data_IF_801355972639
#
_entry.id   IF_801355972639
#
_cell.length_a   1.000
_cell.length_b   1.000
_cell.length_c   1.000
_cell.angle_alpha   90.00
_cell.angle_beta   90.00
_cell.angle_gamma   90.00
#
_symmetry.space_group_name_H-M   'P 1'
#
loop_
_entity.id
_entity.type
_entity.pdbx_description
1 polymer ?
#
# COMPACT_ATOMS: atom_id res chain seq x y z
N UNK A 1 -16.74 -26.16 8.68
CA UNK A 1 -18.01 -25.83 8.46
C UNK A 1 -18.60 -25.04 9.35
N UNK A 2 -17.99 -24.60 10.84
CA UNK A 2 -18.37 -23.87 11.58
C UNK A 2 -18.16 -22.94 11.50
N UNK A 3 -16.99 -22.04 11.44
CA UNK A 3 -16.03 -20.93 10.65
C UNK A 3 -17.08 -20.17 9.72
N UNK A 4 -16.92 -21.26 8.60
CA UNK A 4 -17.96 -20.64 7.67
C UNK A 4 -19.61 -19.91 7.84
N UNK A 5 -20.41 -20.92 8.41
CA UNK A 5 -21.48 -20.49 9.03
C UNK A 5 -21.57 -19.18 10.04
N UNK A 6 -20.60 -18.87 10.98
CA UNK A 6 -20.36 -17.48 11.58
C UNK A 6 -19.67 -17.03 10.67
N UNK A 7 -18.89 -16.95 9.72
CA UNK A 7 -19.14 -15.55 8.54
C UNK A 7 -20.34 -15.33 8.03
N UNK A 8 -20.85 -16.02 7.62
CA UNK A 8 -21.90 -16.06 7.07
C UNK A 8 -22.85 -15.21 7.93
N UNK A 9 -23.15 -15.78 8.68
CA UNK A 9 -23.99 -14.97 10.19
C UNK A 9 -23.56 -13.52 10.63
N UNK A 10 -22.74 -13.02 10.10
CA UNK A 10 -22.07 -11.81 10.07
C UNK A 10 -22.83 -10.51 9.44
N UNK A 11 -23.71 -9.41 9.41
CA UNK A 11 -24.18 -8.70 8.45
C UNK A 11 -22.70 -7.75 8.31
N UNK A 12 -22.51 -7.82 7.11
CA UNK A 12 -21.55 -7.14 6.48
C UNK A 12 -22.02 -5.75 6.39
N UNK A 13 -23.53 -5.87 5.62
CA UNK A 13 -23.80 -4.62 5.05
C UNK A 13 -24.10 -3.39 6.22
N UNK A 14 -24.16 -3.90 7.44
CA UNK A 14 -24.71 -3.15 8.96
C UNK A 14 -24.26 -2.19 8.93
N UNK A 15 -24.42 -0.85 8.87
CA UNK A 15 -24.27 0.41 9.32
C UNK A 15 -24.34 1.09 10.49
N UNK A 16 -23.40 1.60 11.32
CA UNK A 16 -23.12 1.90 12.22
C UNK A 16 -21.83 3.04 12.04
N UNK A 17 -22.11 4.23 13.25
CA UNK A 17 -20.69 5.08 13.53
C UNK A 17 -19.57 4.61 13.73
N UNK A 18 -18.24 4.87 13.37
CA UNK A 18 -17.05 4.50 13.60
C UNK A 18 -17.06 5.06 15.59
N UNK A 19 -16.65 3.62 16.06
CA UNK A 19 -16.43 3.96 17.55
C UNK A 19 -14.85 3.20 17.50
N UNK A 20 -14.48 3.75 19.22
CA UNK A 20 -13.42 3.52 19.46
C UNK A 20 -13.30 1.91 19.78
N UNK A 21 -13.95 1.69 20.51
CA UNK A 21 -14.10 -0.25 20.07
C UNK A 21 -13.45 -0.95 18.97
N UNK A 22 -13.77 -0.25 18.15
CA UNK A 22 -13.58 -0.90 16.34
C UNK A 22 -12.12 -1.52 16.19
N UNK A 23 -10.99 -0.22 16.97
CA UNK A 23 -9.84 -0.15 17.34
C UNK A 23 -9.44 -1.45 17.93
N UNK A 24 -9.94 -2.45 19.05
CA UNK A 24 -9.81 -3.58 19.67
C UNK A 24 -9.60 -4.79 18.46
N UNK A 25 -9.66 -4.80 17.59
CA UNK A 25 -9.78 -5.50 16.10
C UNK A 25 -7.71 -5.16 15.37
N UNK A 26 -7.17 -4.13 15.78
CA UNK A 26 -6.38 -3.34 15.29
C UNK A 26 -4.56 -4.56 16.21
N UNK A 27 -4.97 -4.78 17.53
CA UNK A 27 -3.36 -5.25 17.48
C UNK A 27 -3.60 -6.93 17.22
N UNK A 28 -5.04 -7.57 16.97
CA UNK A 28 -4.95 -8.83 16.02
C UNK A 28 -4.37 -8.38 14.96
N UNK A 29 -4.58 -7.70 14.28
CA UNK A 29 -3.30 -7.92 12.63
C UNK A 29 -2.33 -7.33 12.76
N UNK A 30 -2.21 -6.60 13.71
CA UNK A 30 -0.50 -6.32 13.88
C UNK A 30 0.25 -7.00 14.14
N UNK A 31 -0.14 -8.09 15.13
CA UNK A 31 0.25 -9.51 15.45
C UNK A 31 -0.05 -10.33 14.19
N UNK A 32 -1.10 -10.86 13.50
CA UNK A 32 -1.40 -11.70 12.43
C UNK A 32 -0.56 -11.39 11.38
N UNK A 33 -0.10 -9.81 11.09
CA UNK A 33 0.92 -10.12 9.80
C UNK A 33 2.87 -10.83 10.11
N UNK A 34 2.76 -10.06 11.02
CA UNK A 34 4.27 -10.88 10.80
C UNK A 34 4.54 -12.37 11.51
N UNK A 35 3.25 -12.90 11.84
CA UNK A 35 3.19 -14.18 12.08
C UNK A 35 2.71 -15.11 10.80
N UNK A 36 1.63 -14.72 9.65
CA UNK A 36 1.69 -15.02 8.96
C UNK A 36 3.16 -15.02 7.78
N UNK A 37 3.54 -13.98 7.60
CA UNK A 37 4.65 -13.54 7.05
C UNK A 37 5.98 -14.96 7.39
N UNK A 38 5.81 -14.87 8.80
CA UNK A 38 7.18 -16.06 9.35
C UNK A 38 6.69 -17.31 8.31
N UNK A 39 5.73 -17.72 8.44
CA UNK A 39 4.89 -18.89 8.37
C UNK A 39 5.30 -19.24 6.99
N UNK A 40 4.63 -17.97 5.47
CA UNK A 40 5.22 -18.37 4.85
C UNK A 40 6.25 -18.04 4.15
N UNK A 41 7.66 -17.31 5.04
CA UNK A 41 8.69 -17.53 4.95
C UNK A 41 9.00 -18.95 4.75
N UNK A 42 9.14 -19.50 6.11
CA UNK A 42 9.68 -20.63 6.42
C UNK A 42 8.97 -21.66 5.40
N UNK A 43 7.88 -21.86 5.15
CA UNK A 43 7.36 -23.14 4.18
C UNK A 43 7.08 -22.78 3.07
N UNK A 44 7.41 -21.78 2.36
CA UNK A 44 7.04 -21.39 0.96
C UNK A 44 7.66 -20.41 0.73
N UNK A 45 7.97 -19.51 0.98
CA UNK A 45 8.89 -18.59 -0.11
C UNK A 45 10.63 -19.00 -0.20
N UNK A 46 10.96 -19.15 1.11
CA UNK A 46 12.41 -19.97 1.03
C UNK A 46 12.63 -21.08 0.13
N UNK A 47 11.71 -21.76 0.07
CA UNK A 47 11.72 -23.09 -1.01
C UNK A 47 11.28 -22.42 -2.67
N UNK A 48 10.70 -21.61 -2.61
CA UNK A 48 10.34 -21.59 -4.21
C UNK A 48 11.44 -20.16 -4.54
N UNK A 49 11.94 -19.44 -3.51
CA UNK A 49 13.13 -18.48 -3.79
C UNK A 49 13.94 -19.39 -4.43
N UNK A 50 14.51 -20.65 -3.34
CA UNK A 50 15.93 -21.72 -3.84
C UNK A 50 15.69 -22.23 -4.84
N UNK A 51 14.07 -22.57 -5.28
CA UNK A 51 13.60 -23.33 -6.71
C UNK A 51 14.41 -22.04 -8.16
N UNK A 52 13.95 -21.14 -7.70
CA UNK A 52 13.78 -20.17 -8.96
C UNK A 52 15.47 -19.42 -9.10
N UNK A 53 16.11 -19.43 -7.84
CA UNK A 53 17.57 -19.00 -7.98
C UNK A 53 18.75 -19.72 -8.05
N UNK A 54 18.45 -21.12 -7.53
CA UNK A 54 19.43 -21.90 -7.65
C UNK A 54 20.14 -22.81 -9.06
N UNK A 55 18.81 -22.31 -9.96
CA UNK A 55 19.35 -23.00 -11.47
C UNK A 55 20.39 -22.60 -11.84
N UNK A 56 21.28 -23.47 -12.22
CA UNK A 56 23.16 -23.57 -12.39
C UNK A 56 24.49 -23.53 -11.65
N UNK A 57 25.37 -24.18 -11.76
CA UNK A 57 26.83 -24.10 -11.59
C UNK A 57 27.17 -23.96 -10.02
N UNK A 58 27.72 -25.22 -9.82
CA UNK A 58 28.45 -25.39 -8.79
C UNK A 58 30.04 -25.60 -8.91
N UNK A 59 30.62 -24.12 -8.53
CA UNK A 59 32.00 -23.49 -8.30
C UNK A 59 32.10 -21.94 -8.00
N UNK A 60 31.85 -21.09 -7.39
CA UNK A 60 32.47 -19.76 -6.84
C UNK A 60 31.83 -19.49 -5.39
N UNK A 61 31.95 -20.52 -4.12
CA UNK A 61 31.01 -20.92 -2.91
C UNK A 61 30.95 -20.16 -2.26
N UNK A 62 32.02 -19.05 -2.05
CA UNK A 62 31.65 -18.01 -0.41
C UNK A 62 31.21 -16.85 -0.95
N UNK A 63 31.77 -15.81 -1.54
CA UNK A 63 30.75 -14.22 -2.22
C UNK A 63 29.83 -14.48 -2.56
N UNK A 64 29.67 -15.66 -3.52
CA UNK A 64 28.55 -16.09 -4.63
C UNK A 64 27.50 -16.51 -3.41
N UNK A 65 27.70 -16.96 -3.10
CA UNK A 65 26.68 -17.13 -1.31
C UNK A 65 26.09 -16.51 -0.49
N UNK A 66 26.61 -15.25 -0.36
CA UNK A 66 26.23 -14.07 0.52
C UNK A 66 25.51 -13.26 -0.66
N UNK A 67 25.55 -13.17 -1.74
CA UNK A 67 24.57 -12.64 -2.55
C UNK A 67 24.03 -13.30 -3.13
N UNK A 68 24.49 -14.68 -2.70
CA UNK A 68 22.59 -15.00 -3.17
C UNK A 68 21.75 -15.70 -2.16
N UNK A 69 22.46 -15.46 -0.86
CA UNK A 69 21.37 -15.07 0.15
C UNK A 69 20.85 -13.54 0.68
N UNK A 70 21.48 -13.07 0.07
CA UNK A 70 20.98 -11.37 0.08
C UNK A 70 19.91 -11.42 -1.14
N UNK A 71 20.19 -12.18 -2.52
CA UNK A 71 18.87 -12.20 -3.17
C UNK A 71 17.70 -13.08 -3.03
N UNK A 72 17.90 -14.12 -2.58
CA UNK A 72 16.60 -14.99 -1.78
C UNK A 72 16.17 -14.31 -0.21
N UNK A 73 16.62 -13.29 0.37
CA UNK A 73 16.02 -12.32 1.33
C UNK A 73 15.32 -10.98 0.55
N UNK A 74 15.93 -10.65 -0.23
CA UNK A 74 14.85 -9.52 -0.83
C UNK A 74 13.80 -10.38 -1.85
N UNK A 75 13.92 -11.26 -2.75
CA UNK A 75 12.73 -12.03 -3.04
C UNK A 75 11.79 -12.31 -1.83
N UNK A 76 12.13 -13.00 -0.77
CA UNK A 76 11.50 -13.18 0.18
C UNK A 76 10.47 -12.03 0.92
N UNK A 77 11.29 -10.67 0.77
CA UNK A 77 10.45 -9.27 0.96
C UNK A 77 9.74 -9.19 0.22
N UNK A 78 9.78 -9.30 -1.11
CA UNK A 78 8.91 -9.06 -2.26
C UNK A 78 7.95 -9.95 -2.23
N UNK A 79 7.79 -10.78 -2.10
CA UNK A 79 6.87 -12.01 -1.88
C UNK A 79 6.23 -11.98 -0.89
N UNK A 80 6.65 -11.48 0.28
CA UNK A 80 5.49 -10.63 1.12
C UNK A 80 4.67 -10.18 1.03
N UNK A 81 5.04 -8.66 0.48
CA UNK A 81 4.47 -7.43 0.01
C UNK A 81 3.54 -7.90 -1.09
N UNK A 82 3.99 -8.43 -1.70
CA UNK A 82 2.96 -8.92 -3.17
C UNK A 82 1.95 -9.81 -2.53
N UNK A 83 1.85 -10.41 -1.53
CA UNK A 83 0.86 -11.34 -1.12
C UNK A 83 -0.22 -10.62 -0.09
N UNK A 84 0.61 -8.97 0.67
CA UNK A 84 -0.37 -8.52 1.24
C UNK A 84 -0.66 -7.60 0.33
N UNK A 85 -0.48 -6.97 -1.16
CA UNK A 85 -1.05 -5.74 -1.45
C UNK A 85 -1.72 -6.41 -2.42
N UNK A 86 -1.97 -7.83 -3.08
CA UNK A 86 -2.72 -8.48 -3.95
C UNK A 86 -4.07 -8.55 -2.63
N UNK A 87 -3.92 -9.18 -1.54
CA UNK A 87 -5.00 -9.35 -0.84
C UNK A 87 -5.69 -7.72 -0.13
N UNK A 88 -5.10 -6.81 0.31
CA UNK A 88 -5.44 -5.65 0.38
C UNK A 88 -6.28 -4.97 -0.91
N UNK A 89 -5.74 -4.92 -2.40
CA UNK A 89 -6.30 -4.73 -3.40
C UNK A 89 -7.46 -5.55 -3.82
N UNK A 90 -7.88 -6.89 -3.64
CA UNK A 90 -8.86 -7.82 -3.84
C UNK A 90 -10.03 -7.13 -2.42
N UNK A 91 -9.44 -7.17 -1.55
CA UNK A 91 -10.64 -6.92 -0.09
C UNK A 91 -11.26 -5.60 -0.56
N UNK A 92 -10.19 -4.32 -0.91
CA UNK A 92 -10.30 -3.24 -0.97
C UNK A 92 -11.67 -2.99 -2.05
N UNK A 93 -11.40 -3.81 -3.24
CA UNK A 93 -12.47 -3.69 -4.37
C UNK A 93 -12.96 -4.57 -4.30
N UNK A 94 -13.44 -5.50 -4.04
CA UNK A 94 -14.73 -6.22 -3.34
C UNK A 94 -15.71 -5.53 -1.89
N UNK A 95 -15.20 -4.81 -1.26
CA UNK A 95 -16.54 -3.91 -0.63
C UNK A 95 -16.48 -2.09 -0.98
N UNK A 96 -15.72 -2.09 -2.27
CA UNK A 96 -16.19 -0.52 -2.65
C UNK A 96 -16.92 -0.41 -3.83
N UNK A 97 -16.54 -1.90 -4.96
CA UNK A 97 -17.37 -1.73 -6.08
C UNK A 97 -18.60 -1.56 -6.49
N UNK A 98 -19.27 -2.62 -5.46
CA UNK A 98 -20.56 -2.17 -5.84
C UNK A 98 -21.43 -0.75 -4.56
N UNK A 99 -20.40 0.06 -4.41
CA UNK A 99 -20.88 0.92 -3.77
C UNK A 99 -20.82 2.60 -4.50
N UNK A 100 -21.83 3.15 -4.13
CA UNK A 100 -22.05 4.52 -5.55
C UNK A 100 -20.66 5.31 -5.68
N UNK A 101 -20.02 5.46 -4.42
CA UNK A 101 -18.64 6.01 -4.27
C UNK A 101 -17.21 5.62 -5.22
N UNK A 102 -17.92 4.10 -5.30
CA UNK A 102 -16.67 3.80 -6.32
C UNK A 102 -16.99 4.52 -8.04
N UNK A 103 -18.10 4.82 -8.30
CA UNK A 103 -17.94 5.69 -9.63
C UNK A 103 -18.32 6.93 -9.22
N UNK A 104 -18.77 7.70 -8.17
CA UNK A 104 -18.99 9.18 -8.59
C UNK A 104 -18.14 9.86 -6.90
N UNK A 105 -17.55 10.91 -7.10
CA UNK A 105 -16.51 11.07 -6.13
C UNK A 105 -17.97 12.27 -5.09
N UNK A 106 -18.50 12.41 -5.51
CA UNK A 106 -19.93 13.52 -5.29
C UNK A 106 -20.13 12.23 -3.64
N UNK A 107 -20.69 10.99 -3.84
CA UNK A 107 -20.92 10.04 -2.78
C UNK A 107 -19.89 9.68 -1.35
N UNK A 108 -18.44 10.20 -1.83
CA UNK A 108 -17.55 10.74 -0.58
C UNK A 108 -18.38 11.26 0.34
N UNK A 109 -18.87 12.20 0.32
CA UNK A 109 -19.44 12.91 1.23
C UNK A 109 -20.97 13.40 1.28
N UNK A 110 -21.68 12.54 0.63
CA UNK A 110 -23.11 12.68 0.26
C UNK A 110 -23.34 10.80 0.28
N UNK A 111 -24.66 10.81 1.40
CA UNK A 111 -24.92 9.29 1.32
C UNK A 111 -26.73 9.55 0.87
N UNK A 112 -27.18 8.54 1.47
CA UNK A 112 -28.42 7.96 1.40
C UNK A 112 -29.10 8.53 2.62
N UNK A 113 -30.63 8.93 2.48
CA UNK A 113 -31.38 9.46 3.16
C UNK A 113 -30.43 11.40 3.16
N UNK A 114 -30.14 11.35 4.61
CA UNK A 114 -29.69 12.68 5.27
C UNK A 114 -28.68 13.05 5.72
N UNK A 115 -27.99 11.84 5.36
CA UNK A 115 -26.16 11.55 5.42
C UNK A 115 -25.76 12.24 4.73
N UNK A 116 -24.71 13.46 4.94
CA UNK A 116 -23.80 14.30 4.73
C UNK A 116 -22.68 14.40 5.74
N UNK A 117 -21.01 14.17 5.55
CA UNK A 117 -20.02 14.18 6.26
C UNK A 117 -20.70 15.76 7.09
N UNK A 118 -19.73 15.38 8.25
CA UNK A 118 -19.26 14.51 9.25
C UNK A 118 -20.22 13.55 9.53
N UNK A 119 -21.27 13.85 9.55
CA UNK A 119 -22.72 13.05 10.14
C UNK A 119 -22.89 11.23 9.19
N UNK A 120 -21.71 10.84 8.51
CA UNK A 120 -21.79 9.40 8.28
C UNK A 120 -21.51 8.91 8.75
N UNK A 121 -22.48 7.58 8.49
CA UNK A 121 -22.39 6.26 8.52
C UNK A 121 -21.20 4.83 7.85
N UNK A 122 -20.76 4.14 8.16
CA UNK A 122 -19.48 3.24 8.12
C UNK A 122 -20.09 2.07 8.04
N UNK A 123 -20.21 0.93 6.47
CA UNK A 123 -20.53 -0.36 6.70
C UNK A 123 -19.58 -1.30 7.34
N UNK A 124 -20.06 -2.58 7.97
CA UNK A 124 -19.06 -3.06 8.67
C UNK A 124 -17.93 -3.77 8.16
N UNK A 125 -17.97 -4.33 6.56
CA UNK A 125 -17.39 -4.62 5.44
C UNK A 125 -16.06 -3.53 5.36
N UNK A 126 -16.15 -2.36 5.30
CA UNK A 126 -15.72 -1.01 5.14
C UNK A 126 -14.52 -0.87 6.39
N UNK A 127 -15.28 -1.27 8.03
CA UNK A 127 -14.13 -1.23 9.37
C UNK A 127 -13.32 -2.24 9.25
N UNK A 128 -13.72 -3.30 8.87
CA UNK A 128 -12.77 -4.71 8.34
C UNK A 128 -11.39 -4.35 8.08
N UNK A 129 -11.82 -3.46 6.51
CA UNK A 129 -10.97 -3.17 5.61
C UNK A 129 -9.87 -2.26 6.00
N UNK A 130 -10.36 -1.26 6.90
CA UNK A 130 -9.79 -0.16 7.51
C UNK A 130 -8.66 -1.17 8.81
N UNK A 131 -9.77 -2.01 9.69
CA UNK A 131 -8.69 -2.60 10.18
C UNK A 131 -7.77 -3.48 9.87
N UNK A 132 -7.95 -3.76 8.96
CA UNK A 132 -6.80 -5.10 7.82
C UNK A 132 -5.26 -3.96 8.10
N UNK A 133 -6.06 -2.51 6.94
CA UNK A 133 -5.03 -1.38 6.46
C UNK A 133 -3.92 -1.22 7.35
N UNK A 134 -5.02 -0.48 8.59
CA UNK A 134 -4.29 -0.14 9.77
C UNK A 134 -3.35 -1.02 10.18
N UNK A 135 -3.96 -2.37 10.23
CA UNK A 135 -2.71 -3.22 11.36
C UNK A 135 -1.33 -3.48 10.10
N UNK A 136 -1.59 -3.50 9.09
CA UNK A 136 -0.22 -3.77 8.13
C UNK A 136 0.28 -2.74 8.00
N UNK A 137 0.03 -1.88 8.21
CA UNK A 137 0.96 -0.45 7.96
C UNK A 137 1.59 -0.32 9.44
N UNK A 138 1.09 0.00 10.15
CA UNK A 138 1.63 0.11 11.74
C UNK A 138 2.92 -1.36 12.15
N UNK A 139 2.46 -2.54 12.06
CA UNK A 139 3.29 -3.55 11.36
C UNK A 139 4.57 -3.28 10.09
N UNK A 140 4.37 -2.49 9.41
CA UNK A 140 5.01 -1.67 7.80
C UNK A 140 6.24 -1.20 8.62
N UNK A 141 5.80 0.02 9.62
CA UNK A 141 6.40 0.85 10.15
C UNK A 141 7.85 -0.21 10.74
N UNK A 142 7.30 -0.82 12.44
CA UNK A 142 8.40 -1.71 12.66
C UNK A 142 9.09 -2.72 11.79
N UNK A 143 8.56 -3.57 10.64
CA UNK A 143 8.98 -3.85 10.06
C UNK A 143 10.33 -3.11 9.12
N UNK A 144 10.30 -2.20 8.42
CA UNK A 144 11.48 -0.98 8.07
C UNK A 144 12.11 -0.63 9.27
N UNK A 145 11.76 -0.33 10.72
CA UNK A 145 12.39 0.05 11.35
C UNK A 145 13.47 -1.04 12.05
N UNK A 146 13.29 -2.26 12.05
CA UNK A 146 13.69 -3.10 12.47
C UNK A 146 14.62 -4.49 11.54
N UNK A 147 13.48 -4.72 11.03
CA UNK A 147 13.77 -5.97 9.95
C UNK A 147 13.99 -6.44 8.43
N UNK A 148 13.03 -4.99 7.62
CA UNK A 148 13.52 -4.78 6.39
C UNK A 148 14.63 -4.38 5.98
N UNK A 149 15.34 -4.39 4.47
CA UNK A 149 16.54 -4.01 4.03
C UNK A 149 16.68 -2.66 4.01
N UNK A 150 17.37 -1.74 4.66
CA UNK A 150 17.25 0.04 4.56
C UNK A 150 18.66 0.22 3.28
N UNK A 151 17.47 0.94 2.26
CA UNK A 151 17.60 1.32 1.11
C UNK A 151 17.78 3.08 1.49
N UNK A 152 18.46 3.38 0.22
CA UNK A 152 19.01 4.96 0.03
C UNK A 152 17.69 6.32 0.23
N UNK A 153 16.43 6.10 0.44
CA UNK A 153 15.24 6.16 0.05
C UNK A 153 14.60 5.74 1.72
N UNK A 154 14.92 5.29 2.38
CA UNK A 154 14.61 4.60 3.76
C UNK A 154 13.70 6.12 4.60
N UNK A 155 14.41 7.09 4.32
CA UNK A 155 13.43 8.04 5.27
C UNK A 155 12.18 8.80 4.65
N UNK A 156 12.56 8.36 3.60
CA UNK A 156 11.20 8.62 2.75
C UNK A 156 10.17 8.04 2.46
N UNK A 157 10.65 6.94 2.73
CA UNK A 157 9.79 5.11 2.86
C UNK A 157 9.09 5.55 4.35
N UNK A 158 9.87 5.41 5.19
CA UNK A 158 9.53 5.64 6.59
C UNK A 158 8.48 7.24 7.17
N UNK A 159 8.71 8.39 6.62
CA UNK A 159 7.80 8.94 5.88
C UNK A 159 6.28 8.79 5.48
N UNK A 160 6.70 8.37 4.66
CA UNK A 160 5.21 7.58 3.47
C UNK A 160 4.54 6.91 4.55
N UNK A 161 4.98 5.87 5.53
CA UNK A 161 4.34 4.77 6.27
C UNK A 161 3.88 5.54 6.99
N UNK A 162 4.68 6.03 7.93
CA UNK A 162 3.96 7.05 9.01
C UNK A 162 2.87 8.29 8.46
N UNK A 163 3.11 8.44 7.25
CA UNK A 163 2.05 9.23 7.26
C UNK A 163 0.96 8.64 7.01
N UNK A 164 0.94 7.39 5.91
CA UNK A 164 -0.41 6.73 5.81
C UNK A 164 -1.08 5.90 7.13
N UNK A 165 -0.16 5.70 8.18
CA UNK A 165 -0.70 5.05 9.26
C UNK A 165 -1.59 6.18 9.57
N UNK A 166 -1.04 7.47 10.01
CA UNK A 166 -1.94 8.75 10.31
C UNK A 166 -3.42 9.12 9.31
N UNK A 167 -3.22 8.82 8.16
CA UNK A 167 -4.55 8.93 7.23
C UNK A 167 -5.42 7.64 7.23
N UNK A 168 -5.02 6.54 7.39
CA UNK A 168 -6.02 5.41 7.59
C UNK A 168 -6.51 6.02 9.26
N UNK A 169 -6.24 6.25 10.49
CA UNK A 169 -6.53 6.12 11.58
C UNK A 169 -7.46 7.81 11.31
N UNK A 170 -7.11 8.87 10.97
CA UNK A 170 -7.34 10.31 11.11
C UNK A 170 -8.67 9.72 10.28
N UNK A 171 -8.62 9.40 9.01
CA UNK A 171 -10.09 9.01 7.88
C UNK A 171 -10.96 8.23 8.48
N UNK A 172 -10.76 7.08 9.70
CA UNK A 172 -11.49 6.17 10.25
C UNK A 172 -12.31 7.24 11.31
N UNK A 173 -11.71 7.96 12.19
CA UNK A 173 -12.06 9.22 13.23
C UNK A 173 -12.49 10.37 12.85
N UNK A 174 -12.62 10.85 11.42
CA UNK A 174 -12.66 11.73 10.83
C UNK A 174 -14.04 11.77 10.12
N UNK A 175 -14.53 10.34 9.41
CA UNK A 175 -15.59 9.44 8.89
C UNK A 175 -15.31 9.45 7.30
N UNK A 176 -13.70 9.67 7.16
CA UNK A 176 -13.58 9.64 5.70
C UNK A 176 -13.17 8.68 5.00
N UNK A 177 -13.73 7.43 5.36
CA UNK A 177 -13.88 6.27 5.34
C UNK A 177 -14.13 5.72 3.59
N UNK A 178 -15.11 6.24 3.28
CA UNK A 178 -15.80 6.31 1.64
C UNK A 178 -14.53 7.04 0.90
N UNK A 179 -14.20 8.14 0.85
CA UNK A 179 -12.88 8.48 0.10
C UNK A 179 -11.24 8.02 0.34
N UNK A 180 -11.36 7.56 1.63
CA UNK A 180 -10.10 7.02 1.83
C UNK A 180 -10.13 5.62 1.59
N UNK A 181 -11.37 4.92 1.47
CA UNK A 181 -11.49 3.46 0.83
C UNK A 181 -10.71 3.45 -0.79
N UNK A 182 -11.28 4.27 -1.42
CA UNK A 182 -10.54 4.71 -3.21
C UNK A 182 -9.26 5.27 -3.19
N UNK A 183 -8.73 5.42 -1.73
CA UNK A 183 -7.37 5.78 -1.47
C UNK A 183 -6.43 4.56 -1.30
N UNK A 184 -6.77 3.70 -0.82
CA UNK A 184 -6.27 2.55 -0.36
C UNK A 184 -6.24 1.53 -1.65
N UNK A 185 -7.15 1.49 -2.40
CA UNK A 185 -7.31 0.72 -3.88
C UNK A 185 -6.42 0.96 -5.09
N UNK A 186 -6.61 2.79 -5.13
CA UNK A 186 -5.54 3.08 -6.41
C UNK A 186 -4.12 3.37 -5.93
N UNK A 187 -3.53 3.28 -4.76
CA UNK A 187 -2.36 3.12 -4.38
C UNK A 187 -1.98 1.69 -4.07
N UNK A 188 -2.49 0.84 -3.69
CA UNK A 188 -1.93 -0.59 -3.33
C UNK A 188 -1.85 -1.81 -4.70
N UNK A 189 -2.98 -1.17 -5.57
CA UNK A 189 -2.90 -1.62 -7.16
C UNK A 189 -2.12 -1.58 -8.38
N UNK A 190 -0.66 -0.29 -8.07
CA UNK A 190 0.23 -0.42 -8.74
C UNK A 190 1.58 -1.37 -7.92
N UNK A 191 1.33 -1.35 -6.72
CA UNK A 191 2.36 -2.07 -5.95
C UNK A 191 2.80 -3.50 -6.11
N UNK A 192 1.15 -4.25 -6.60
CA UNK A 192 1.19 -5.26 -7.07
C UNK A 192 2.17 -5.26 -8.24
N UNK A 193 2.29 -4.95 -9.08
CA UNK A 193 3.14 -4.91 -10.24
C UNK A 193 4.36 -4.59 -10.01
N UNK A 194 4.83 -3.96 -8.32
CA UNK A 194 6.35 -3.65 -8.76
C UNK A 194 7.23 -5.08 -8.20
N UNK A 195 6.32 -5.52 -6.99
CA UNK A 195 7.01 -6.60 -6.25
C UNK A 195 6.35 -8.05 -7.11
N UNK A 196 6.26 -8.22 -8.17
CA UNK A 196 6.01 -9.05 -9.08
C UNK A 196 7.34 -8.92 -10.02
N UNK A 197 7.19 -7.79 -10.31
CA UNK A 197 8.53 -7.34 -11.31
C UNK A 197 10.19 -7.61 -10.31
N UNK A 198 10.56 -6.93 -8.69
CA UNK A 198 11.76 -7.84 -8.20
C UNK A 198 11.81 -8.87 -8.17
N UNK A 199 10.48 -9.82 -7.71
CA UNK A 199 10.83 -11.21 -7.77
C UNK A 199 11.17 -11.82 -8.67
N UNK A 200 10.81 -11.00 -10.49
CA UNK A 200 11.15 -12.06 -11.27
C UNK A 200 12.59 -11.70 -11.77
N UNK A 201 12.96 -10.19 -11.19
CA UNK A 201 14.59 -9.76 -11.63
C UNK A 201 14.93 -10.11 -10.63
N UNK A 202 14.65 -10.93 -9.49
CA UNK A 202 16.13 -11.34 -8.92
C UNK A 202 15.84 -13.08 -9.09
N UNK A 203 14.59 -13.27 -9.35
CA UNK A 203 15.08 -15.33 -9.90
C UNK A 203 15.84 -15.32 -11.20
N UNK A 204 16.18 -13.58 -12.17
CA UNK A 204 16.60 -13.86 -13.48
C UNK A 204 15.59 -13.97 -14.55
N UNK A 205 14.12 -13.95 -14.74
CA UNK A 205 13.22 -13.86 -15.22
C UNK A 205 13.34 -12.25 -15.77
N UNK A 206 14.12 -11.58 -16.55
CA UNK A 206 14.19 -10.62 -17.50
C UNK A 206 13.44 -10.10 -18.00
N UNK A 207 12.58 -11.05 -19.17
CA UNK A 207 11.51 -10.39 -19.31
C UNK A 207 10.08 -10.18 -18.82
N UNK A 208 10.14 -11.11 -17.72
CA UNK A 208 8.48 -11.14 -16.63
C UNK A 208 9.16 -9.86 -16.14
N UNK A 209 10.37 -9.53 -15.66
CA UNK A 209 10.72 -8.18 -14.85
C UNK A 209 10.11 -7.68 -15.42
N UNK A 210 10.68 -6.54 -16.71
CA UNK A 210 10.45 -6.05 -17.53
C UNK A 210 9.03 -5.72 -18.24
N UNK A 211 8.40 -6.54 -18.02
CA UNK A 211 6.67 -6.20 -18.55
C UNK A 211 5.71 -5.84 -17.30
N UNK A 212 6.73 -6.34 -15.78
CA UNK A 212 6.31 -6.13 -15.00
C UNK A 212 6.25 -4.58 -14.34
N UNK A 213 7.73 -4.17 -14.47
CA UNK A 213 7.94 -2.96 -14.73
C UNK A 213 7.01 -1.96 -15.53
N UNK A 214 6.97 -2.23 -16.57
CA UNK A 214 6.27 -1.31 -17.42
C UNK A 214 4.47 -1.41 -17.02
N UNK A 215 4.09 -2.27 -16.60
CA UNK A 215 3.03 -2.05 -15.93
C UNK A 215 3.11 -1.13 -15.04
N UNK A 216 3.75 -1.66 -13.66
CA UNK A 216 3.88 -0.39 -12.48
C UNK A 216 4.39 0.85 -12.82
N UNK A 217 5.06 1.11 -14.02
CA UNK A 217 4.95 2.72 -14.68
C UNK A 217 3.84 3.10 -15.09
N UNK A 218 2.98 2.60 -15.54
CA UNK A 218 1.88 3.06 -16.57
C UNK A 218 0.67 3.27 -15.04
N UNK A 219 0.33 2.16 -14.82
CA UNK A 219 -0.43 2.39 -13.89
C UNK A 219 0.23 3.33 -12.12
N UNK A 220 1.57 3.59 -12.20
CA UNK A 220 1.55 4.50 -11.23
C UNK A 220 1.20 5.85 -11.52
N UNK A 221 1.59 6.49 -13.27
CA UNK A 221 0.91 7.05 -13.74
C UNK A 221 -0.57 7.68 -14.00
N UNK A 222 -1.55 6.51 -13.87
CA UNK A 222 -2.59 6.24 -14.39
C UNK A 222 -3.20 6.99 -12.86
N UNK A 223 -3.08 6.10 -11.65
CA UNK A 223 -3.57 6.00 -10.56
C UNK A 223 -2.83 7.28 -9.58
N UNK A 224 -1.74 7.12 -9.55
CA UNK A 224 -1.11 8.43 -8.71
C UNK A 224 -1.00 9.48 -9.18
N UNK A 225 -0.34 9.78 -9.97
CA UNK A 225 -0.31 11.16 -10.72
C UNK A 225 -1.45 11.56 -11.95
N UNK A 226 -2.25 11.11 -11.98
CA UNK A 226 -3.99 11.58 -12.89
C UNK A 226 -5.02 11.19 -11.80
N UNK A 227 -5.69 10.22 -11.43
CA UNK A 227 -6.74 9.86 -10.80
C UNK A 227 -6.96 9.91 -9.49
N UNK A 228 -5.98 10.18 -8.90
CA UNK A 228 -5.15 10.44 -7.19
C UNK A 228 -5.50 12.30 -7.46
N UNK A 229 -5.01 13.06 -7.65
CA UNK A 229 -4.52 14.53 -7.94
C UNK A 229 -6.13 14.77 -8.10
N UNK A 230 -6.61 14.53 -9.98
CA UNK A 230 -7.78 15.25 -10.58
C UNK A 230 -8.91 14.70 -9.63
N UNK A 231 -9.39 13.52 -9.32
CA UNK A 231 -10.51 12.94 -8.84
C UNK A 231 -10.45 12.94 -7.04
N UNK A 232 -9.60 12.78 -6.21
CA UNK A 232 -9.25 12.31 -5.25
C UNK A 232 -9.18 13.84 -4.48
N UNK A 233 -7.69 14.02 -4.67
CA UNK A 233 -7.57 15.24 -4.41
C UNK A 233 -8.90 16.73 -4.24
N UNK A 234 -9.05 16.62 -5.81
CA UNK A 234 -10.14 17.52 -6.32
C UNK A 234 -11.48 17.78 -5.13
N UNK A 235 -11.88 16.51 -5.04
CA UNK A 235 -13.01 15.91 -3.96
C UNK A 235 -12.71 16.59 -2.70
N UNK A 236 -11.44 16.01 -1.94
CA UNK A 236 -11.03 16.05 -0.46
C UNK A 236 -10.84 17.82 -0.45
N UNK A 237 -10.34 18.35 -1.50
CA UNK A 237 -10.14 20.16 -1.82
C UNK A 237 -11.24 21.01 -1.70
N UNK A 238 -12.34 20.49 -2.74
CA UNK A 238 -13.58 21.18 -3.30
C UNK A 238 -14.75 20.75 -2.57
N UNK A 239 -15.08 19.53 -3.06
CA UNK A 239 -16.80 18.99 -2.72
C UNK A 239 -16.98 18.86 -1.46
N UNK A 240 -16.12 18.03 -0.53
CA UNK A 240 -16.22 18.36 0.79
C UNK A 240 -16.42 19.81 1.35
N UNK A 241 -15.88 20.69 1.03
CA UNK A 241 -16.21 22.73 1.27
C UNK A 241 -17.56 22.66 0.79
N UNK A 242 -18.19 22.02 -0.18
CA UNK A 242 -19.53 22.69 -0.90
C UNK A 242 -20.43 21.80 0.10
N UNK A 243 -20.05 20.67 1.04
CA UNK A 243 -21.36 19.88 1.29
C UNK A 243 -21.21 20.01 2.81
N UNK A 244 -19.82 20.39 3.68
CA UNK A 244 -20.28 20.76 4.75
C UNK A 244 -20.90 22.05 4.86
N UNK A 245 -22.01 21.23 6.31
CA UNK A 245 -22.68 22.58 6.90
C UNK A 245 -21.73 23.65 7.64
N UNK A 246 -21.49 24.37 7.56
CA UNK A 246 -20.33 25.26 8.22
C UNK A 246 -20.99 26.12 9.37
N UNK A 247 -22.30 25.81 9.68
CA UNK A 247 -23.27 26.99 10.85
C UNK A 247 -22.92 25.44 11.59
N UNK A 248 -23.38 24.05 11.51
CA UNK A 248 -23.52 23.23 12.32
C UNK A 248 -22.13 22.50 12.62
N UNK A 249 -20.81 22.66 11.96
CA UNK A 249 -19.49 22.32 12.21
C UNK A 249 -18.50 23.17 12.23
N UNK A 250 -19.03 24.31 13.10
CA UNK A 250 -17.87 25.65 12.69
C UNK A 250 -16.43 25.44 13.26
N UNK A 251 -16.12 24.71 14.14
CA UNK A 251 -14.63 24.46 14.67
C UNK A 251 -14.30 23.10 14.18
N UNK A 252 -14.56 21.60 14.33
CA UNK A 252 -14.07 20.89 14.19
C UNK A 252 -14.35 20.16 12.39
N UNK A 253 -15.22 20.81 11.61
CA UNK A 253 -15.14 20.69 10.19
C UNK A 253 -13.38 21.03 9.74
N UNK A 254 -13.20 22.43 9.96
CA UNK A 254 -12.17 23.00 9.24
C UNK A 254 -10.42 22.30 9.39
N UNK A 255 -11.01 21.98 10.91
CA UNK A 255 -9.25 21.09 11.25
C UNK A 255 -9.42 20.21 10.95
N UNK A 256 -10.70 19.23 11.02
CA UNK A 256 -10.57 17.45 9.82
C UNK A 256 -9.77 18.01 8.13
N UNK A 257 -10.58 19.06 7.90
CA UNK A 257 -10.08 19.33 6.70
C UNK A 257 -8.77 19.71 6.34
N UNK A 258 -8.16 20.72 7.06
CA UNK A 258 -7.10 21.32 6.99
C UNK A 258 -5.70 19.86 7.46
N UNK A 259 -5.85 19.04 7.95
CA UNK A 259 -4.89 17.81 8.45
C UNK A 259 -5.02 17.12 7.57
N UNK A 260 -6.34 16.40 7.13
CA UNK A 260 -6.32 15.73 6.07
C UNK A 260 -5.74 16.47 4.77
N UNK A 261 -6.30 16.90 4.26
CA UNK A 261 -6.14 17.46 2.84
C UNK A 261 -4.37 17.61 2.95
N UNK A 262 -3.53 18.63 4.27
CA UNK A 262 -2.47 18.33 4.37
C UNK A 262 -1.62 17.02 3.96
N UNK A 263 -2.03 15.95 4.73
CA UNK A 263 -1.41 14.78 4.73
C UNK A 263 -1.38 14.21 3.34
N UNK A 264 -2.87 14.10 2.79
CA UNK A 264 -2.83 13.75 1.31
C UNK A 264 -2.61 14.39 0.35
N UNK A 265 -1.76 15.86 0.47
CA UNK A 265 -0.77 16.34 -0.35
C UNK A 265 0.57 16.53 -0.38
N UNK A 266 0.86 15.82 1.12
CA UNK A 266 2.20 15.15 1.35
C UNK A 266 2.24 13.87 0.24
N UNK A 267 1.38 13.27 0.39
CA UNK A 267 1.52 11.97 -0.64
C UNK A 267 2.27 11.86 -1.97
N UNK A 268 0.86 12.94 -2.36
CA UNK A 268 1.07 13.43 -4.02
C UNK A 268 2.68 13.95 -4.04
N UNK A 269 2.97 14.61 -3.20
CA UNK A 269 4.90 15.15 -3.09
C UNK A 269 5.78 13.62 -2.99
N UNK A 270 5.42 12.64 -2.36
CA UNK A 270 6.11 11.99 -2.29
C UNK A 270 6.27 11.11 -3.68
N UNK A 271 5.29 10.54 -4.27
CA UNK A 271 4.62 10.11 -5.61
C UNK A 271 5.26 10.93 -6.51
N UNK A 272 5.46 11.95 -6.58
CA UNK A 272 6.35 12.94 -7.34
C UNK A 272 7.96 12.55 -7.50
N UNK A 273 8.24 12.48 -6.20
CA UNK A 273 9.67 12.16 -5.85
C UNK A 273 9.60 10.56 -6.63
N UNK A 274 9.17 9.32 -6.03
CA UNK A 274 9.27 8.19 -6.77
C UNK A 274 9.27 8.39 -8.45
N UNK A 275 8.34 8.80 -8.67
CA UNK A 275 8.23 9.09 -10.56
C UNK A 275 9.38 9.84 -11.06
N UNK A 276 10.04 10.51 -10.50
CA UNK A 276 11.49 10.91 -10.85
C UNK A 276 12.34 9.89 -11.09
N UNK A 277 12.48 8.84 -9.93
CA UNK A 277 13.82 7.80 -9.94
C UNK A 277 13.11 6.77 -10.62
N UNK A 278 11.51 6.39 -11.18
CA UNK A 278 10.82 5.20 -12.16
C UNK A 278 11.43 6.07 -13.17
N UNK A 279 11.31 7.44 -13.95
CA UNK A 279 11.46 7.60 -14.99
C UNK A 279 12.85 7.90 -15.08
N UNK A 280 13.60 8.13 -14.41
CA UNK A 280 15.40 7.99 -14.57
C UNK A 280 15.65 6.88 -15.12
N UNK A 281 14.81 5.63 -14.25
CA UNK A 281 14.94 4.06 -14.43
C UNK A 281 14.57 3.86 -16.17
N UNK A 282 13.44 4.27 -16.76
CA UNK A 282 13.09 3.95 -17.58
C UNK A 282 13.88 4.67 -18.71
N UNK A 283 14.34 5.99 -18.24
CA UNK A 283 15.31 6.73 -19.82
C UNK A 283 16.49 5.56 -19.78
N UNK A 284 16.60 5.43 -18.60
CA UNK A 284 18.22 4.17 -18.39
C UNK A 284 18.13 2.73 -19.39
N UNK A 285 17.05 2.62 -19.23
CA UNK A 285 16.58 1.12 -20.10
C UNK A 285 16.45 1.14 -21.33
N UNK A 286 15.61 2.57 -21.82
CA UNK A 286 16.09 3.05 -23.65
C UNK A 286 17.07 2.97 -23.90
N UNK A 287 17.60 4.16 -23.62
CA UNK A 287 19.31 4.79 -23.67
C UNK A 287 20.09 3.43 -23.89
N UNK A 288 20.23 2.46 -23.21
CA UNK A 288 21.38 1.07 -22.26
C UNK A 288 20.27 -0.13 -23.57
N UNK A 289 19.69 0.42 -23.96
CA UNK A 289 18.57 -1.10 -25.36
C UNK A 289 19.04 -2.09 -24.02
N UNK A 290 18.21 -1.91 -23.31
CA UNK A 290 19.13 -3.27 -21.87
C UNK A 290 17.81 -3.27 -21.36
N UNK A 291 17.42 -4.81 -20.32
CA UNK A 291 16.70 -4.78 -19.67
C UNK A 291 16.81 -4.48 -18.34
N UNK A 292 15.71 -4.07 -17.85
CA UNK A 292 15.55 -3.05 -16.30
C UNK A 292 16.30 -3.21 -15.70
N UNK A 293 17.28 -2.52 -15.29
CA UNK A 293 18.98 -2.02 -14.56
C UNK A 293 18.20 -2.69 -13.21
N UNK A 294 19.42 -2.85 -12.46
CA UNK A 294 19.20 -2.61 -10.54
C UNK A 294 18.49 -1.27 -10.41
N UNK A 295 17.80 -1.49 -9.01
CA UNK A 295 17.13 -0.28 -8.66
C UNK A 295 17.93 0.68 -8.42
N UNK A 296 17.86 2.42 -8.82
CA UNK A 296 18.59 2.87 -8.62
C UNK A 296 18.61 3.85 -7.01
N UNK A 297 17.88 2.63 -6.17
CA UNK A 297 17.96 2.80 -4.91
C UNK A 297 18.77 2.14 -4.18
N UNK A 298 19.34 1.04 -4.86
CA UNK A 298 20.59 -0.03 -4.36
C UNK A 298 21.55 -0.05 -4.40
N UNK A 299 21.92 0.91 -5.57
CA UNK A 299 23.56 1.05 -5.70
C UNK A 299 24.02 1.64 -4.67
N UNK A 300 23.69 2.05 -3.77
CA UNK A 300 24.29 2.80 -2.39
C UNK A 300 24.16 2.12 -1.51
N UNK A 301 23.57 0.53 -1.30
CA UNK A 301 23.92 -0.48 -0.38
C UNK A 301 25.48 -0.95 -0.12
N UNK A 302 26.13 -0.93 -1.79
CA UNK A 302 27.38 -1.62 -1.71
C UNK A 302 28.31 -0.69 -0.83
N UNK A 303 28.25 0.54 -1.34
CA UNK A 303 29.30 1.39 -0.12
C UNK A 303 29.14 1.47 1.19
N UNK A 304 28.34 1.15 1.78
CA UNK A 304 28.45 0.77 3.55
C UNK A 304 29.29 -0.58 4.00
N UNK A 305 29.97 -1.30 3.21
CA UNK A 305 30.03 -1.95 3.48
C UNK A 305 31.80 -2.33 3.08
N UNK A 306 32.24 -1.21 2.58
CA UNK A 306 33.52 -1.02 2.55
C UNK A 306 34.61 -0.23 3.61
N UNK A 307 33.49 0.64 4.47
CA UNK A 307 34.32 0.97 5.59
C UNK A 307 34.76 0.46 6.63
N UNK A 308 34.28 -0.89 6.98
CA UNK A 308 34.50 -1.71 8.22
C UNK A 308 35.90 -3.11 8.37
#
# INVERSE_FOLDING_TARGET
MEVARLISSIDWERESYPNYEDFVALPFFVVFFPTVRFLLDRFVFEKIARRFILGKGYQKLKIEDDERRKKINKFKESAWKCIYFLSAEMLSLSVTYNEPWFRSTKYYWVGPGDQAWPDQKMKFKLKAVYMYAAGFYTYSIFALMFWETRRSDFGVSMGHHVATAFLIVLSYIFRFARVGSIVLAVHDASDVFLEIGKMSKYSGFEAVADVAFQLFVLSWVLLRLIYYPFWILRSTSYEVVLTLDKKKHHFDGPIYYYVFNTLLFSLLVLHIYWWVLMFRMVVKQIKSRSHVSDDVRSDSEDEDNHED
#
